data_IF_149922499330
#
_entry.id   IF_149922499330
#
_cell.length_a   1.000
_cell.length_b   1.000
_cell.length_c   1.000
_cell.angle_alpha   90.00
_cell.angle_beta   90.00
_cell.angle_gamma   90.00
#
_symmetry.space_group_name_H-M   'P 1'
#
loop_
_entity.id
_entity.type
_entity.pdbx_description
1 polymer ?
#
# COMPACT_ATOMS: atom_id res chain seq x y z
N UNK A 1 -0.96 0.94 11.90
CA UNK A 1 -2.37 0.12 11.65
C UNK A 1 -3.61 1.33 12.75
N UNK A 2 -4.99 1.33 12.34
CA UNK A 2 -5.71 2.23 12.42
C UNK A 2 -7.11 2.05 13.37
N UNK A 3 -7.01 1.98 14.43
CA UNK A 3 -8.50 1.88 15.25
C UNK A 3 -10.03 2.60 14.90
N UNK A 4 -10.41 2.27 13.62
CA UNK A 4 -11.20 2.98 12.70
C UNK A 4 -12.82 2.95 14.10
N UNK A 5 -12.87 2.68 15.14
CA UNK A 5 -14.02 2.64 15.94
C UNK A 5 -13.70 3.85 16.67
N UNK A 6 -12.56 4.15 17.10
CA UNK A 6 -12.51 5.35 17.89
C UNK A 6 -12.27 6.63 17.46
N UNK A 7 -12.81 8.02 17.58
CA UNK A 7 -12.65 9.26 16.80
C UNK A 7 -11.33 9.37 16.23
N UNK A 8 -11.52 10.57 15.32
CA UNK A 8 -10.36 10.71 14.35
C UNK A 8 -9.23 11.59 15.23
N UNK A 9 -9.96 12.23 16.63
CA UNK A 9 -9.08 13.24 17.20
C UNK A 9 -8.78 12.31 18.38
N UNK A 10 -8.84 10.78 18.91
CA UNK A 10 -8.34 10.29 19.56
C UNK A 10 -6.77 9.84 19.27
N UNK A 11 -5.78 10.45 20.10
CA UNK A 11 -4.56 9.86 19.98
C UNK A 11 -3.91 8.26 19.69
N UNK A 12 -4.60 7.32 20.79
CA UNK A 12 -4.65 5.98 20.88
C UNK A 12 -5.33 5.14 19.55
N UNK A 13 -5.54 6.01 18.60
CA UNK A 13 -5.86 5.37 17.45
C UNK A 13 -4.92 4.95 16.34
N UNK A 14 -3.54 4.96 16.59
CA UNK A 14 -2.75 5.15 16.22
C UNK A 14 -1.58 3.69 16.41
N UNK A 15 -0.96 2.70 15.88
CA UNK A 15 -0.42 1.51 16.52
C UNK A 15 0.97 1.54 14.86
N UNK A 16 2.32 1.54 15.20
CA UNK A 16 2.87 2.06 13.93
C UNK A 16 3.81 0.49 14.78
N UNK A 17 4.04 -0.06 13.45
CA UNK A 17 4.54 -1.39 13.96
C UNK A 17 5.92 -1.48 13.07
N UNK A 18 7.31 -2.27 13.37
CA UNK A 18 7.96 -2.61 12.62
C UNK A 18 8.46 -3.46 12.55
N UNK A 19 8.95 -4.68 11.52
CA UNK A 19 8.87 -5.87 11.29
C UNK A 19 10.56 -5.83 10.60
N UNK A 20 11.99 -6.85 11.05
CA UNK A 20 13.09 -6.60 10.51
C UNK A 20 13.40 -8.26 9.60
N UNK A 21 14.26 -8.41 9.09
CA UNK A 21 14.80 -9.64 8.57
C UNK A 21 15.66 -9.71 7.96
N UNK A 22 16.61 -10.54 7.78
CA UNK A 22 17.86 -10.83 7.06
C UNK A 22 17.94 -11.43 6.19
N UNK A 23 16.69 -12.10 5.51
CA UNK A 23 16.49 -12.45 4.32
C UNK A 23 14.80 -12.04 3.61
N UNK A 24 15.16 -11.48 2.66
CA UNK A 24 14.19 -10.87 2.20
C UNK A 24 12.96 -12.02 1.55
N UNK A 25 13.69 -13.30 1.34
CA UNK A 25 12.95 -14.79 0.45
C UNK A 25 12.81 -15.53 1.57
N UNK A 26 12.72 -15.29 3.18
CA UNK A 26 12.50 -16.44 3.82
C UNK A 26 11.49 -15.77 4.58
N UNK A 27 9.97 -15.84 4.65
CA UNK A 27 8.99 -15.61 5.84
C UNK A 27 9.70 -15.88 6.92
N UNK A 28 10.14 -17.17 6.89
CA UNK A 28 10.70 -17.64 8.74
C UNK A 28 11.44 -16.38 9.58
N UNK A 29 12.44 -16.03 8.90
CA UNK A 29 12.94 -15.20 9.47
C UNK A 29 12.65 -13.71 9.66
N UNK A 30 11.35 -13.44 9.51
CA UNK A 30 11.13 -12.36 9.62
C UNK A 30 10.64 -12.10 11.25
N UNK A 31 10.92 -11.16 12.28
CA UNK A 31 10.60 -10.83 13.17
C UNK A 31 8.94 -10.82 13.81
N UNK A 32 8.71 -11.12 15.23
CA UNK A 32 7.66 -10.32 15.24
C UNK A 32 7.29 -9.29 15.34
N UNK A 33 6.14 -8.53 15.09
CA UNK A 33 5.92 -7.24 14.94
C UNK A 33 6.61 -6.30 16.14
N UNK A 34 7.55 -5.56 16.08
CA UNK A 34 7.58 -4.93 17.41
C UNK A 34 6.59 -3.25 17.03
N UNK A 35 6.24 -3.25 18.22
CA UNK A 35 5.35 -1.69 18.49
C UNK A 35 6.03 -0.74 18.88
N UNK A 36 5.73 0.40 18.16
CA UNK A 36 6.23 2.20 18.10
C UNK A 36 5.33 2.70 18.81
N UNK A 37 5.37 3.15 19.90
CA UNK A 37 5.03 4.53 20.63
C UNK A 37 4.92 5.81 19.62
N UNK A 38 3.71 6.01 18.56
CA UNK A 38 3.86 7.09 17.81
C UNK A 38 2.55 7.54 17.33
N UNK A 39 1.94 8.79 17.44
CA UNK A 39 0.70 9.40 17.30
C UNK A 39 0.56 10.07 16.33
N UNK A 40 0.49 8.73 14.73
CA UNK A 40 0.39 9.25 13.78
C UNK A 40 0.73 8.03 12.63
N UNK A 41 0.91 8.18 11.36
CA UNK A 41 1.02 7.28 10.42
C UNK A 41 2.56 7.52 9.71
N UNK A 42 2.74 6.93 8.44
CA UNK A 42 3.55 7.22 7.59
C UNK A 42 5.13 7.25 8.18
N UNK A 43 5.31 6.22 9.08
CA UNK A 43 7.06 6.68 9.84
C UNK A 43 7.21 5.73 8.81
N UNK A 44 8.52 6.51 8.85
CA UNK A 44 10.06 6.21 8.46
C UNK A 44 11.52 6.30 9.03
N UNK A 45 11.50 4.89 9.12
CA UNK A 45 13.13 5.15 9.44
C UNK A 45 14.30 5.66 9.24
N UNK A 46 15.52 6.37 9.75
CA UNK A 46 16.68 6.79 9.07
C UNK A 46 17.83 6.39 9.86
N UNK A 47 18.43 6.33 9.54
CA UNK A 47 20.01 6.04 10.08
C UNK A 47 21.01 7.22 9.89
N UNK A 48 21.87 7.39 10.97
CA UNK A 48 22.78 8.53 10.93
C UNK A 48 23.91 7.87 10.64
N UNK A 49 25.53 8.27 10.41
CA UNK A 49 26.71 7.73 9.93
C UNK A 49 27.16 7.08 11.28
N UNK A 50 26.82 7.49 12.67
CA UNK A 50 27.14 6.92 13.61
C UNK A 50 26.24 5.39 14.05
N UNK A 51 25.62 5.21 13.10
CA UNK A 51 24.34 4.07 13.15
C UNK A 51 23.69 3.77 13.87
N UNK A 52 22.89 5.32 14.82
CA UNK A 52 21.39 5.72 15.30
C UNK A 52 20.62 5.28 14.45
N UNK A 53 19.52 4.83 14.77
CA UNK A 53 18.05 4.85 14.54
C UNK A 53 17.22 5.75 14.62
N UNK A 54 16.54 6.38 13.96
CA UNK A 54 15.58 7.65 14.50
C UNK A 54 14.32 6.99 13.39
N UNK A 55 13.23 6.89 13.72
CA UNK A 55 12.14 7.51 13.27
C UNK A 55 11.43 8.64 13.18
N UNK A 56 11.10 9.50 11.28
CA UNK A 56 10.18 10.76 11.21
C UNK A 56 8.63 9.93 10.78
N UNK A 57 8.34 10.73 10.98
CA UNK A 57 6.62 10.26 11.01
C UNK A 57 5.60 11.48 10.81
N UNK A 58 4.14 11.19 10.53
CA UNK A 58 3.38 11.97 9.96
C UNK A 58 2.51 12.56 11.78
N UNK A 59 2.22 12.84 11.96
CA UNK A 59 1.68 13.43 13.07
C UNK A 59 -0.06 13.42 12.53
N UNK A 60 -1.15 12.45 13.25
CA UNK A 60 -2.14 12.67 12.96
C UNK A 60 -3.29 14.07 12.99
N UNK A 61 -3.46 14.49 11.50
CA UNK A 61 -3.54 16.09 11.44
C UNK A 61 -4.58 16.46 12.68
N UNK A 62 -5.44 15.59 12.69
CA UNK A 62 -6.41 16.34 13.81
C UNK A 62 -6.26 16.05 15.33
N UNK A 63 -5.50 15.87 15.84
CA UNK A 63 -4.68 15.42 17.07
C UNK A 63 -3.34 16.60 16.61
N UNK A 64 -1.98 16.75 16.38
CA UNK A 64 -1.59 17.88 15.86
C UNK A 64 -0.86 17.73 14.57
N UNK A 65 -0.53 18.59 14.07
CA UNK A 65 -0.01 18.77 12.63
C UNK A 65 1.73 19.20 12.88
N UNK A 66 2.11 18.32 11.73
CA UNK A 66 4.03 18.08 11.30
C UNK A 66 4.09 16.61 10.86
N UNK A 67 5.89 16.95 10.89
CA UNK A 67 6.32 15.94 10.54
C UNK A 67 7.09 15.68 11.70
N UNK A 68 7.57 14.63 12.57
CA UNK A 68 7.80 14.62 14.07
C UNK A 68 9.26 13.76 13.81
N UNK A 69 10.31 13.78 14.38
CA UNK A 69 11.19 13.35 14.71
C UNK A 69 11.77 12.44 15.95
N UNK A 70 11.67 11.12 16.05
CA UNK A 70 12.79 10.92 17.29
C UNK A 70 13.85 9.65 17.49
N UNK A 71 14.78 9.66 17.97
CA UNK A 71 15.34 8.13 17.98
C UNK A 71 15.14 7.29 18.75
N UNK A 72 14.79 6.25 17.88
CA UNK A 72 14.38 4.73 18.37
C UNK A 72 15.03 3.66 18.39
N UNK A 73 15.13 2.84 19.30
CA UNK A 73 15.90 1.74 19.09
C UNK A 73 14.64 0.56 18.55
N UNK A 74 14.93 0.30 17.18
CA UNK A 74 14.30 -0.30 16.54
C UNK A 74 14.01 -2.16 16.71
N UNK A 75 14.63 -2.39 17.89
CA UNK A 75 14.84 -4.04 18.23
C UNK A 75 13.30 -3.99 19.07
N UNK A 76 13.39 -2.81 20.05
CA UNK A 76 12.93 -2.87 21.16
C UNK A 76 11.31 -2.06 20.76
N UNK A 77 11.32 -0.83 19.89
CA UNK A 77 10.61 -0.03 19.55
C UNK A 77 10.53 0.86 20.75
N UNK A 78 11.42 1.04 21.33
CA UNK A 78 11.66 2.37 22.68
C UNK A 78 12.25 3.69 21.80
N UNK A 79 11.50 4.15 22.61
CA UNK A 79 11.55 5.82 22.02
C UNK A 79 12.42 6.85 23.12
N UNK A 80 13.60 7.16 22.43
CA UNK A 80 14.91 7.26 23.15
C UNK A 80 14.33 8.90 23.54
N UNK A 81 13.44 9.64 23.76
CA UNK A 81 13.58 10.92 24.04
C UNK A 81 12.11 11.38 23.71
N UNK A 82 11.65 12.82 23.20
CA UNK A 82 10.85 13.75 23.17
C UNK A 82 10.63 13.95 21.47
N UNK A 83 9.38 13.08 21.06
CA UNK A 83 9.22 13.67 19.70
C UNK A 83 9.07 15.19 19.12
N UNK A 84 10.31 15.55 18.27
CA UNK A 84 10.64 16.65 17.61
C UNK A 84 9.89 16.76 16.71
N UNK A 85 9.28 17.87 16.33
CA UNK A 85 8.77 19.08 15.19
C UNK A 85 9.57 19.35 14.17
N UNK A 86 9.88 18.74 12.82
CA UNK A 86 10.93 19.12 12.25
C UNK A 86 10.26 19.95 11.25
N UNK A 87 9.33 19.62 10.96
CA UNK A 87 8.77 20.69 9.90
C UNK A 87 6.48 20.43 9.25
N UNK A 88 6.57 21.51 8.66
CA UNK A 88 4.58 21.33 8.72
C UNK A 88 4.31 21.90 7.55
N UNK A 89 5.28 21.28 6.76
CA UNK A 89 4.98 21.61 5.33
C UNK A 89 4.91 23.01 4.87
N UNK A 90 4.64 22.68 3.60
CA UNK A 90 4.56 24.27 2.72
C UNK A 90 3.24 25.25 2.36
N UNK A 91 2.22 24.71 3.69
CA UNK A 91 0.75 25.07 3.82
C UNK A 91 -0.27 24.57 3.72
N UNK A 92 0.19 23.28 2.55
CA UNK A 92 -0.81 22.30 1.76
C UNK A 92 -1.53 21.60 2.83
N UNK A 93 -2.77 20.62 2.94
CA UNK A 93 -3.43 19.97 3.96
C UNK A 93 -2.15 18.79 4.10
N UNK A 94 -2.41 18.18 4.80
CA UNK A 94 -2.01 16.68 5.47
C UNK A 94 -0.51 16.55 4.79
N UNK A 95 0.83 17.41 5.69
CA UNK A 95 1.69 17.19 5.61
C UNK A 95 2.03 15.47 5.91
N UNK A 96 2.48 14.87 5.05
CA UNK A 96 2.48 13.34 5.23
C UNK A 96 4.05 12.26 4.54
N UNK A 97 4.01 11.14 4.65
CA UNK A 97 4.74 10.14 4.02
C UNK A 97 6.65 11.17 3.93
N UNK A 98 7.32 11.60 5.13
CA UNK A 98 8.27 11.93 5.30
C UNK A 98 9.41 10.78 5.27
N UNK A 99 9.95 11.24 4.65
CA UNK A 99 11.82 10.55 3.97
C UNK A 99 12.45 11.66 4.31
N UNK A 100 13.92 11.02 5.10
CA UNK A 100 14.98 11.48 5.16
C UNK A 100 15.96 11.31 4.39
N UNK A 101 16.85 12.18 3.29
CA UNK A 101 18.23 11.98 3.02
C UNK A 101 19.25 12.78 3.55
N UNK A 102 20.44 12.11 3.41
CA UNK A 102 21.40 12.78 4.06
C UNK A 102 22.56 12.93 2.78
N UNK A 103 22.83 13.93 2.19
CA UNK A 103 23.66 14.23 1.28
C UNK A 103 24.51 15.88 1.07
N UNK A 104 25.48 15.25 0.92
CA UNK A 104 26.45 16.69 0.24
C UNK A 104 26.76 17.76 1.88
N UNK A 105 26.59 17.00 2.94
CA UNK A 105 26.31 17.41 4.29
C UNK A 105 25.21 17.80 4.77
N UNK A 106 23.89 18.11 3.83
CA UNK A 106 22.39 18.19 4.22
C UNK A 106 21.46 17.00 4.43
N UNK A 107 20.47 17.43 5.35
CA UNK A 107 19.52 16.83 5.63
C UNK A 107 18.17 17.48 5.19
N UNK A 108 17.78 16.41 3.77
CA UNK A 108 16.77 16.76 3.28
C UNK A 108 15.45 15.86 3.63
N UNK A 109 14.77 16.89 3.90
CA UNK A 109 13.03 15.41 4.51
C UNK A 109 12.28 16.27 3.17
N UNK A 110 11.48 15.10 2.37
CA UNK A 110 10.82 15.39 1.51
C UNK A 110 9.49 14.87 2.07
N UNK A 111 8.18 15.01 2.36
CA UNK A 111 7.00 14.84 2.22
C UNK A 111 5.66 15.16 1.19
N UNK A 112 4.87 14.25 1.71
CA UNK A 112 3.41 14.62 0.49
C UNK A 112 2.89 15.73 1.64
N UNK A 113 2.11 16.58 0.35
CA UNK A 113 1.02 17.09 0.82
C UNK A 113 -0.19 17.26 -0.20
N UNK A 114 -1.17 18.17 0.53
CA UNK A 114 -2.29 18.36 -0.71
C UNK A 114 -3.43 16.95 -0.70
N UNK A 115 -3.07 15.84 0.23
CA UNK A 115 -3.63 14.77 0.40
C UNK A 115 -4.01 13.83 -0.99
N UNK A 116 -3.97 12.61 -0.70
CA UNK A 116 -3.63 11.36 -1.99
C UNK A 116 -4.51 11.47 -3.10
N UNK A 117 -5.37 12.86 -3.52
CA UNK A 117 -6.43 13.51 -4.33
C UNK A 117 -5.74 13.97 -4.90
N UNK A 118 -6.84 14.58 -5.95
CA UNK A 118 -6.27 15.43 -6.85
C UNK A 118 -5.71 16.67 -7.00
N UNK A 119 -5.05 17.41 -5.38
CA UNK A 119 -4.34 18.00 -5.39
C UNK A 119 -2.95 17.53 -4.51
N UNK A 120 -2.68 16.30 -4.63
CA UNK A 120 -1.69 15.48 -4.42
C UNK A 120 -0.22 15.91 -4.73
N UNK A 121 0.63 16.33 -3.60
CA UNK A 121 1.73 16.77 -4.31
C UNK A 121 3.32 16.26 -3.35
N UNK A 122 4.76 16.19 -3.95
CA UNK A 122 5.57 16.29 -2.82
C UNK A 122 6.24 17.63 -2.77
N UNK A 123 6.62 17.75 -1.50
CA UNK A 123 7.53 19.02 -1.35
C UNK A 123 8.95 18.75 -0.79
N UNK A 124 9.36 19.27 -0.67
CA UNK A 124 11.10 19.43 -0.11
C UNK A 124 11.24 20.10 0.50
N UNK A 125 12.26 20.14 2.07
CA UNK A 125 13.07 20.79 2.84
C UNK A 125 14.17 20.24 2.80
N UNK A 126 15.12 21.43 3.46
CA UNK A 126 16.34 20.85 4.06
C UNK A 126 17.14 21.20 5.30
N UNK A 127 17.78 20.69 5.67
CA UNK A 127 18.64 21.40 6.97
C UNK A 127 20.34 21.07 7.40
N UNK A 128 20.83 21.90 8.10
CA UNK A 128 22.06 21.31 7.90
C UNK A 128 22.62 20.50 9.42
N UNK A 129 20.80 20.55 10.26
CA UNK A 129 21.37 19.59 11.57
C UNK A 129 20.30 18.99 11.24
N UNK A 130 20.08 17.73 11.47
CA UNK A 130 18.57 16.95 11.57
C UNK A 130 17.44 17.25 11.95
N UNK A 131 17.60 18.00 12.70
CA UNK A 131 16.78 18.16 13.94
C UNK A 131 15.95 19.98 13.40
N UNK A 132 16.36 20.32 12.27
CA UNK A 132 16.67 21.36 11.67
C UNK A 132 17.25 22.70 12.13
N UNK A 133 16.60 23.79 12.08
CA UNK A 133 14.95 24.48 11.13
C UNK A 133 15.43 23.88 10.13
N UNK A 134 14.47 23.47 9.10
CA UNK A 134 14.14 23.13 7.83
C UNK A 134 14.01 24.05 6.38
N UNK A 135 14.29 24.32 5.63
CA UNK A 135 14.65 25.77 4.68
C UNK A 135 13.71 24.65 3.78
N UNK A 136 12.45 25.38 3.20
CA UNK A 136 11.64 24.67 2.34
C UNK A 136 12.43 25.25 1.04
N UNK A 137 12.17 24.08 -0.10
CA UNK A 137 12.80 24.44 -1.43
C UNK A 137 12.00 25.82 -1.86
N UNK A 138 12.07 26.72 -2.84
CA UNK A 138 11.71 27.67 -3.32
C UNK A 138 10.77 26.95 -4.78
N UNK A 139 11.05 26.18 -5.26
CA UNK A 139 10.41 25.95 -6.56
C UNK A 139 9.32 24.70 -5.74
N UNK A 140 8.88 24.69 -4.82
CA UNK A 140 7.86 23.50 -4.12
C UNK A 140 6.23 23.85 -5.12
N UNK A 141 5.84 22.91 -5.40
CA UNK A 141 5.97 21.58 -5.02
C UNK A 141 7.35 20.92 -5.92
N UNK A 142 7.86 19.87 -5.63
CA UNK A 142 9.34 19.21 -6.83
C UNK A 142 8.18 18.12 -7.64
N UNK A 143 7.02 17.60 -7.30
CA UNK A 143 6.66 16.68 -7.89
C UNK A 143 4.74 16.68 -7.66
N UNK A 144 4.07 17.27 -9.02
CA UNK A 144 2.42 16.84 -8.82
C UNK A 144 2.38 16.66 -10.16
N UNK A 145 1.00 16.29 -10.22
CA UNK A 145 0.33 16.60 -11.25
C UNK A 145 -1.53 17.19 -11.25
N UNK A 146 -1.47 17.87 -9.97
CA UNK A 146 -2.65 18.81 -9.57
C UNK A 146 -2.60 19.94 -10.61
N UNK A 147 -3.72 20.06 -10.83
CA UNK A 147 -4.02 21.13 -11.99
C UNK A 147 -3.63 20.92 -13.46
N UNK A 148 -3.15 20.05 -13.97
CA UNK A 148 -3.25 19.24 -15.05
C UNK A 148 -4.09 18.82 -16.02
N UNK A 149 -3.73 18.38 -17.26
CA UNK A 149 -4.90 17.39 -17.87
C UNK A 149 -3.84 15.82 -18.31
N UNK A 150 -3.21 16.31 -17.37
CA UNK A 150 -2.38 14.64 -17.80
C UNK A 150 -3.30 13.46 -17.19
N UNK A 151 -3.27 12.63 -17.74
CA UNK A 151 -3.70 10.94 -17.78
C UNK A 151 -3.39 10.35 -16.21
N UNK A 152 -2.13 10.61 -15.73
CA UNK A 152 -1.89 10.28 -14.24
C UNK A 152 -2.15 11.18 -13.35
N UNK A 153 -2.69 11.22 -12.17
CA UNK A 153 -3.59 12.10 -11.27
C UNK A 153 -3.16 11.59 -9.84
N UNK A 154 -3.26 12.95 -8.77
CA UNK A 154 -2.70 12.38 -7.42
C UNK A 154 -1.70 12.07 -7.23
N UNK A 155 -0.55 12.42 -8.32
CA UNK A 155 0.80 12.29 -7.86
C UNK A 155 2.03 12.69 -7.03
N UNK A 156 2.19 11.48 -6.36
CA UNK A 156 2.70 12.32 -4.45
C UNK A 156 3.37 11.24 -3.59
N UNK A 157 4.09 11.35 -3.06
CA UNK A 157 3.52 10.45 -1.40
C UNK A 157 5.09 9.11 -2.36
N UNK A 158 6.37 10.38 -3.12
CA UNK A 158 7.53 10.08 -3.28
C UNK A 158 8.15 9.66 -2.20
N UNK A 159 9.17 8.28 -3.23
CA UNK A 159 10.72 8.14 -2.67
C UNK A 159 11.64 8.11 -4.08
N UNK A 160 12.91 8.28 -3.07
CA UNK A 160 13.88 8.33 -3.94
C UNK A 160 15.13 7.52 -3.75
N UNK A 161 15.70 7.24 -4.66
CA UNK A 161 16.83 5.66 -4.50
C UNK A 161 18.19 5.93 -5.68
N UNK A 162 18.95 5.05 -5.96
CA UNK A 162 19.83 4.93 -6.85
C UNK A 162 19.71 3.94 -6.90
N UNK A 163 20.15 3.76 -8.20
CA UNK A 163 20.54 2.32 -8.73
C UNK A 163 22.28 1.78 -8.96
N UNK A 164 22.08 0.60 -9.03
CA UNK A 164 23.48 0.07 -9.10
C UNK A 164 25.04 0.80 -9.75
N UNK A 165 24.38 1.84 -10.50
CA UNK A 165 25.48 2.61 -11.36
C UNK A 165 25.52 4.05 -10.70
N UNK A 166 24.28 4.36 -9.29
CA UNK A 166 24.44 5.22 -8.91
C UNK A 166 23.64 6.32 -9.49
N UNK A 167 22.66 6.17 -10.11
CA UNK A 167 21.53 7.22 -11.37
C UNK A 167 20.77 6.89 -10.47
N UNK A 168 20.09 8.03 -10.25
CA UNK A 168 18.97 8.55 -8.88
C UNK A 168 17.52 8.12 -10.19
N UNK A 169 16.80 7.34 -9.11
CA UNK A 169 15.00 7.20 -9.62
C UNK A 169 14.38 7.68 -8.21
N UNK A 170 13.15 7.94 -8.69
CA UNK A 170 12.13 7.83 -7.84
C UNK A 170 10.76 7.41 -7.91
N UNK A 171 10.16 7.22 -7.07
CA UNK A 171 9.00 6.26 -7.10
C UNK A 171 7.90 7.21 -7.03
N UNK A 172 6.53 7.19 -6.78
CA UNK A 172 5.56 8.32 -6.57
C UNK A 172 4.11 7.14 -6.80
N UNK A 173 3.28 7.69 -5.85
CA UNK A 173 2.01 7.05 -6.14
C UNK A 173 1.03 7.55 -7.45
N UNK A 174 0.41 7.25 -7.97
CA UNK A 174 -0.71 7.83 -9.72
C UNK A 174 -1.70 6.85 -9.40
N UNK A 175 -3.05 7.72 -10.54
CA UNK A 175 -3.95 6.97 -10.05
C UNK A 175 -4.51 7.40 -11.93
N UNK A 176 -4.81 6.75 -12.44
CA UNK A 176 -5.26 6.23 -13.77
C UNK A 176 -6.42 6.88 -14.18
N UNK A 177 -6.83 8.28 -13.74
CA UNK A 177 -8.03 8.64 -13.74
C UNK A 177 -8.69 9.83 -14.88
N UNK A 178 -7.46 10.91 -15.43
CA UNK A 178 -7.46 12.10 -15.81
C UNK A 178 -7.90 12.79 -14.61
N UNK A 179 -8.00 14.05 -15.34
CA UNK A 179 -8.62 15.54 -14.23
C UNK A 179 -10.20 15.27 -13.51
N UNK A 180 -10.69 14.63 -14.72
CA UNK A 180 -12.54 14.08 -14.42
C UNK A 180 -12.37 13.50 -13.16
N UNK A 181 -11.37 12.79 -12.85
CA UNK A 181 -11.08 12.05 -11.61
C UNK A 181 -12.46 11.07 -11.03
N UNK A 182 -13.01 10.48 -12.13
CA UNK A 182 -14.68 10.12 -12.16
C UNK A 182 -14.63 8.22 -12.07
N UNK A 183 -13.18 7.73 -12.43
CA UNK A 183 -13.32 6.51 -12.80
C UNK A 183 -11.54 5.79 -12.65
N UNK A 184 -11.42 5.23 -11.61
CA UNK A 184 -10.03 4.54 -11.80
C UNK A 184 -9.85 2.80 -11.06
N UNK A 185 -10.75 2.05 -11.76
CA UNK A 185 -10.64 0.71 -10.87
C UNK A 185 -9.58 0.12 -10.08
N UNK A 186 -8.40 0.67 -10.40
CA UNK A 186 -7.07 0.40 -9.62
C UNK A 186 -6.79 0.83 -8.68
N UNK A 187 -7.31 1.86 -8.47
CA UNK A 187 -6.78 2.60 -7.42
C UNK A 187 -5.53 3.33 -7.25
N UNK A 188 -4.82 3.46 -6.47
CA UNK A 188 -3.34 4.01 -6.38
C UNK A 188 -2.52 2.62 -7.39
N UNK A 189 -1.85 3.34 -8.31
CA UNK A 189 -0.38 2.51 -8.83
C UNK A 189 0.97 3.45 -8.65
N UNK A 190 1.91 2.14 -9.20
CA UNK A 190 3.21 3.11 -8.65
C UNK A 190 4.13 3.58 -10.10
N UNK A 191 4.17 4.86 -10.25
CA UNK A 191 5.07 5.25 -11.25
C UNK A 191 6.63 5.56 -11.03
N UNK A 192 7.26 5.14 -11.95
CA UNK A 192 8.89 5.44 -12.23
C UNK A 192 9.21 6.51 -12.76
N UNK A 193 10.10 7.03 -12.45
CA UNK A 193 11.10 8.36 -12.84
C UNK A 193 12.47 8.76 -12.99
N UNK A 194 12.84 10.08 -13.57
CA UNK A 194 14.20 9.93 -13.32
C UNK A 194 14.50 10.97 -12.69
N UNK A 195 15.44 10.94 -11.99
CA UNK A 195 15.86 12.00 -10.92
C UNK A 195 17.33 12.58 -11.11
N UNK A 196 17.49 13.90 -10.93
CA UNK A 196 18.48 14.95 -11.53
C UNK A 196 19.44 15.36 -9.81
N UNK A 197 20.22 14.94 -8.93
CA UNK A 197 20.20 15.54 -7.78
C UNK A 197 21.99 15.77 -7.72
N UNK A 198 22.15 17.20 -8.58
CA UNK A 198 23.58 17.74 -7.95
C UNK A 198 23.88 17.89 -6.89
N UNK A 199 25.25 17.94 -6.77
CA UNK A 199 26.38 18.33 -5.89
C UNK A 199 25.71 19.34 -4.62
N UNK A 200 25.17 19.68 -3.62
CA UNK A 200 24.42 20.21 -2.86
C UNK A 200 23.32 21.05 -3.43
N UNK A 201 22.51 20.72 -4.27
CA UNK A 201 21.34 21.28 -5.28
C UNK A 201 20.63 20.76 -4.33
N UNK A 202 18.96 21.20 -4.83
CA UNK A 202 18.23 20.57 -4.80
C UNK A 202 17.65 19.11 -6.08
N UNK A 203 16.57 18.04 -5.53
CA UNK A 203 16.69 17.09 -6.86
C UNK A 203 15.46 17.39 -7.79
N UNK A 204 15.75 17.55 -8.62
CA UNK A 204 15.31 17.84 -9.77
C UNK A 204 14.31 16.40 -10.54
N UNK A 205 13.04 16.24 -10.53
CA UNK A 205 12.17 15.20 -10.72
C UNK A 205 11.57 15.43 -12.24
N UNK A 206 11.00 14.21 -12.95
CA UNK A 206 10.87 14.26 -14.07
C UNK A 206 9.06 14.84 -14.23
N UNK A 207 8.86 16.30 -13.96
CA UNK A 207 7.82 16.65 -13.58
C UNK A 207 6.76 17.39 -14.58
N UNK A 208 5.68 17.40 -15.30
CA UNK A 208 4.86 16.24 -14.66
C UNK A 208 5.05 14.70 -15.06
N UNK A 209 4.38 13.97 -14.17
CA UNK A 209 4.58 12.28 -14.33
C UNK A 209 3.40 11.98 -15.62
N UNK A 210 4.46 11.80 -16.85
CA UNK A 210 3.29 11.02 -18.14
C UNK A 210 3.29 9.61 -18.63
N UNK A 211 3.95 8.41 -17.84
CA UNK A 211 4.29 6.92 -18.20
C UNK A 211 5.25 7.37 -18.78
N UNK A 212 6.15 8.21 -19.54
CA UNK A 212 7.35 8.08 -20.15
C UNK A 212 8.13 8.91 -19.12
N UNK A 213 9.86 7.45 -19.02
CA UNK A 213 10.51 7.78 -18.46
C UNK A 213 11.85 8.44 -19.62
N UNK A 214 12.24 9.84 -19.31
CA UNK A 214 13.28 10.57 -19.86
C UNK A 214 14.39 10.76 -19.34
N UNK A 215 15.64 10.15 -19.92
CA UNK A 215 16.85 10.37 -19.33
C UNK A 215 17.42 9.15 -19.42
N UNK A 216 17.66 8.29 -17.77
CA UNK A 216 18.40 7.11 -17.99
C UNK A 216 17.61 6.22 -18.22
N UNK A 217 18.39 5.11 -19.21
CA UNK A 217 17.84 4.08 -19.46
C UNK A 217 17.64 2.54 -17.83
N UNK A 218 16.33 2.29 -18.70
CA UNK A 218 16.63 1.31 -17.39
C UNK A 218 17.26 0.17 -17.55
N UNK A 219 17.39 -0.59 -16.11
CA UNK A 219 18.30 -1.56 -16.29
C UNK A 219 17.77 -2.78 -16.97
N UNK A 220 18.43 -3.78 -17.66
CA UNK A 220 17.91 -5.00 -18.07
C UNK A 220 17.19 -5.92 -17.03
N UNK A 221 16.03 -6.56 -17.39
CA UNK A 221 15.58 -7.17 -16.84
C UNK A 221 16.09 -8.16 -16.14
N UNK A 222 16.11 -8.45 -14.51
CA UNK A 222 16.35 -10.06 -13.86
C UNK A 222 15.04 -10.75 -13.94
N UNK A 223 15.46 -11.78 -14.94
CA UNK A 223 14.06 -12.70 -14.43
C UNK A 223 14.46 -14.10 -13.59
N UNK A 224 15.87 -14.20 -12.40
CA UNK A 224 16.02 -14.82 -12.10
C UNK A 224 15.97 -14.71 -11.00
N UNK A 225 15.15 -14.16 -10.41
CA UNK A 225 14.81 -13.56 -8.66
C UNK A 225 14.46 -14.52 -7.88
N UNK A 226 14.52 -15.21 -6.66
CA UNK A 226 14.95 -16.12 -5.72
C UNK A 226 13.26 -15.60 -5.26
N UNK A 227 12.37 -15.11 -5.68
CA UNK A 227 10.81 -15.23 -5.55
C UNK A 227 9.91 -16.21 -5.79
N UNK A 228 8.66 -16.46 -5.00
CA UNK A 228 8.18 -17.39 -5.44
C UNK A 228 7.20 -17.39 -6.79
N UNK A 229 6.88 -16.51 -7.20
CA UNK A 229 5.24 -15.83 -7.62
C UNK A 229 6.06 -15.38 -9.43
N UNK A 230 4.58 -15.42 -9.76
CA UNK A 230 4.89 -14.77 -11.05
C UNK A 230 5.30 -13.39 -11.62
N UNK A 231 6.14 -13.10 -12.35
CA UNK A 231 5.83 -11.72 -13.21
C UNK A 231 4.99 -10.98 -13.06
N UNK A 232 4.71 -9.68 -12.96
CA UNK A 232 3.49 -8.53 -13.24
C UNK A 232 2.48 -8.82 -14.13
N UNK A 233 3.75 -8.88 -15.24
CA UNK A 233 3.64 -9.45 -16.91
C UNK A 233 3.10 -10.23 -17.76
N UNK A 234 3.54 -11.88 -16.81
CA UNK A 234 3.32 -13.03 -17.27
C UNK A 234 1.95 -13.28 -17.10
N UNK A 235 0.83 -12.29 -16.89
CA UNK A 235 -0.54 -13.28 -16.79
C UNK A 235 -0.46 -14.72 -16.54
N UNK A 236 -1.97 -14.25 -15.64
CA UNK A 236 -2.30 -15.87 -15.16
C UNK A 236 -3.30 -16.64 -16.46
N UNK A 237 -2.52 -17.46 -17.01
CA UNK A 237 -3.20 -18.30 -17.74
C UNK A 237 -3.47 -19.60 -17.58
N UNK A 238 -4.34 -19.78 -16.96
CA UNK A 238 -5.02 -21.12 -16.81
C UNK A 238 -4.37 -21.82 -15.43
N UNK A 239 -4.67 -21.02 -14.43
CA UNK A 239 -4.26 -21.13 -12.80
C UNK A 239 -4.75 -22.64 -12.20
N UNK A 240 -3.96 -24.23 -12.24
CA UNK A 240 -4.38 -24.80 -11.69
C UNK A 240 -3.53 -25.17 -9.88
N UNK A 241 -4.48 -25.34 -9.19
CA UNK A 241 -3.75 -25.66 -7.57
C UNK A 241 -3.59 -26.71 -7.56
N UNK A 242 -2.21 -27.20 -7.81
CA UNK A 242 -2.13 -28.57 -8.20
C UNK A 242 -1.49 -29.14 -6.77
N UNK A 243 -1.41 -30.61 -6.53
CA UNK A 243 -0.90 -30.95 -5.56
C UNK A 243 0.16 -30.78 -4.65
N UNK A 244 0.70 -30.70 -3.00
CA UNK A 244 1.71 -29.86 -2.65
C UNK A 244 2.23 -28.89 -3.60
N UNK A 245 1.71 -27.79 -4.02
CA UNK A 245 1.62 -26.32 -3.89
C UNK A 245 0.88 -25.67 -3.05
N UNK A 246 1.55 -24.49 -2.97
CA UNK A 246 0.95 -23.35 -1.68
C UNK A 246 -0.26 -22.37 -3.07
N UNK A 247 -0.76 -21.45 -2.15
CA UNK A 247 -1.65 -20.47 -3.21
C UNK A 247 -0.85 -19.48 -3.51
N UNK A 248 -1.03 -19.15 -4.91
CA UNK A 248 0.36 -17.92 -5.42
C UNK A 248 0.01 -16.72 -4.74
N UNK A 249 1.23 -15.96 -4.19
CA UNK A 249 1.33 -14.89 -3.53
C UNK A 249 0.49 -13.69 -4.19
N UNK A 250 0.10 -13.71 -5.09
CA UNK A 250 -0.59 -12.65 -5.68
C UNK A 250 -1.98 -13.01 -5.37
N UNK A 251 -2.26 -13.36 -5.15
CA UNK A 251 -4.09 -13.91 -4.14
C UNK A 251 -4.28 -13.80 -2.94
N UNK A 252 -4.83 -12.89 -2.78
CA UNK A 252 -5.66 -11.84 -1.83
C UNK A 252 -6.36 -12.36 -0.94
N UNK A 253 -6.26 -12.10 0.53
CA UNK A 253 -7.91 -12.54 1.13
C UNK A 253 -8.18 -11.18 1.90
N UNK A 254 -9.45 -11.24 2.49
CA UNK A 254 -9.90 -10.16 3.51
C UNK A 254 -9.84 -10.41 4.70
N UNK A 255 -8.79 -8.98 5.24
CA UNK A 255 -8.11 -9.76 6.43
C UNK A 255 -7.55 -10.94 6.94
N UNK A 256 -7.03 -11.39 7.89
CA UNK A 256 -6.53 -12.65 8.46
C UNK A 256 -7.58 -13.69 7.77
N UNK A 257 -7.03 -14.50 7.03
CA UNK A 257 -7.85 -15.49 6.52
C UNK A 257 -8.03 -17.04 7.32
N UNK A 258 -9.56 -17.95 7.89
CA UNK A 258 -9.72 -19.27 8.08
C UNK A 258 -8.67 -20.00 6.95
N UNK A 259 -7.50 -19.89 7.41
CA UNK A 259 -6.71 -20.88 6.82
C UNK A 259 -7.50 -22.54 6.50
N UNK A 260 -8.25 -22.89 7.26
CA UNK A 260 -9.25 -24.79 7.14
C UNK A 260 -10.03 -24.33 5.83
N UNK A 261 -10.88 -22.99 5.42
CA UNK A 261 -11.39 -23.17 4.72
C UNK A 261 -11.17 -23.22 2.84
N UNK A 262 -9.76 -23.07 3.07
CA UNK A 262 -9.14 -23.05 1.86
C UNK A 262 -8.15 -23.92 1.27
N UNK A 263 -8.85 -25.19 0.33
CA UNK A 263 -7.77 -26.46 0.17
C UNK A 263 -7.30 -26.77 -0.93
N UNK A 264 -6.17 -26.90 -1.29
CA UNK A 264 -5.77 -27.19 -2.51
C UNK A 264 -5.90 -28.27 -2.82
N UNK A 265 -6.44 -28.76 -4.10
CA UNK A 265 -6.45 -30.19 -4.47
C UNK A 265 -7.20 -30.99 -3.05
N UNK A 266 -8.12 -31.25 -2.94
CA UNK A 266 -8.19 -31.89 -2.07
C UNK A 266 -8.78 -33.67 -2.59
N UNK A 267 -9.06 -34.28 -1.33
CA UNK A 267 -9.21 -36.38 -2.56
C UNK A 267 -10.75 -35.60 -3.54
N UNK A 268 -10.49 -36.94 -4.52
CA UNK A 268 -11.04 -36.43 -5.35
C UNK A 268 -11.18 -34.97 -6.69
N UNK A 269 -10.39 -34.52 -6.32
CA UNK A 269 -10.84 -32.74 -7.44
C UNK A 269 -9.10 -32.15 -7.15
N UNK A 270 -8.42 -32.96 -8.00
CA UNK A 270 -7.32 -32.58 -8.25
C UNK A 270 -7.34 -31.42 -9.08
N UNK A 271 -6.02 -30.24 -8.88
CA UNK A 271 -5.61 -29.01 -9.57
C UNK A 271 -6.63 -28.32 -9.06
N UNK A 272 -7.50 -28.09 -7.95
CA UNK A 272 -9.09 -27.19 -7.76
C UNK A 272 -8.47 -26.68 -6.39
N UNK A 273 -9.04 -25.59 -6.22
CA UNK A 273 -9.35 -25.29 -4.92
C UNK A 273 -10.26 -25.09 -3.93
N UNK A 274 -10.56 -25.83 -3.69
CA UNK A 274 -12.02 -25.90 -2.69
C UNK A 274 -11.99 -24.87 -1.54
N UNK A 275 -13.04 -24.11 -1.62
CA UNK A 275 -13.70 -23.17 -0.90
C UNK A 275 -14.69 -23.35 0.34
N UNK A 276 -14.66 -23.30 1.51
CA UNK A 276 -15.61 -23.63 2.61
C UNK A 276 -16.53 -22.49 3.35
N UNK A 277 -17.67 -22.04 2.82
CA UNK A 277 -18.65 -21.28 3.04
C UNK A 277 -18.76 -20.06 4.36
N UNK A 278 -18.13 -19.40 4.53
CA UNK A 278 -18.40 -18.42 5.62
C UNK A 278 -19.82 -17.91 6.00
N UNK A 279 -19.64 -18.26 7.80
CA UNK A 279 -21.61 -17.77 8.01
C UNK A 279 -21.91 -16.68 7.39
N UNK A 280 -21.37 -15.38 7.31
CA UNK A 280 -21.71 -14.36 6.79
C UNK A 280 -21.01 -14.40 5.35
N UNK A 281 -22.21 -13.48 4.47
CA UNK A 281 -21.89 -13.00 2.85
C UNK A 281 -20.46 -12.07 2.95
N UNK A 282 -20.07 -11.47 1.79
CA UNK A 282 -19.15 -10.95 1.67
C UNK A 282 -19.41 -9.25 2.41
N UNK A 283 -20.36 -8.67 2.46
CA UNK A 283 -21.15 -7.53 2.88
C UNK A 283 -20.60 -7.81 4.54
N UNK A 284 -20.49 -8.60 4.98
CA UNK A 284 -20.30 -8.98 6.33
C UNK A 284 -21.85 -8.61 7.36
N UNK A 285 -21.17 -7.72 8.69
CA UNK A 285 -22.34 -7.20 9.40
C UNK A 285 -22.22 -5.86 9.67
N UNK A 286 -21.20 -5.34 9.13
CA UNK A 286 -21.20 -3.64 9.25
C UNK A 286 -20.35 -3.17 8.23
N UNK A 287 -20.31 -3.60 7.20
CA UNK A 287 -19.45 -3.55 6.00
C UNK A 287 -17.97 -3.25 6.13
N UNK A 288 -17.41 -3.48 7.22
CA UNK A 288 -15.85 -2.96 7.90
C UNK A 288 -15.51 -4.13 8.79
N UNK A 289 -16.11 -5.48 9.04
CA UNK A 289 -15.47 -6.54 9.60
C UNK A 289 -15.73 -7.79 9.15
N UNK A 290 -14.82 -8.95 9.07
CA UNK A 290 -14.75 -10.26 9.04
C UNK A 290 -16.08 -10.82 9.81
N UNK A 291 -16.59 -10.42 11.05
CA UNK A 291 -16.91 -11.22 12.06
C UNK A 291 -16.01 -12.18 12.68
N UNK A 292 -16.85 -12.45 13.69
CA UNK A 292 -15.62 -13.65 14.59
C UNK A 292 -15.75 -14.93 13.74
N UNK A 293 -16.77 -15.40 12.79
CA UNK A 293 -16.89 -16.60 11.81
C UNK A 293 -15.57 -16.68 10.77
N UNK A 294 -14.87 -14.96 10.59
CA UNK A 294 -14.02 -14.75 9.33
C UNK A 294 -15.12 -14.77 8.00
N UNK A 295 -14.37 -14.50 6.70
CA UNK A 295 -14.97 -14.44 5.71
C UNK A 295 -14.02 -15.13 4.60
N UNK A 296 -15.07 -16.30 4.01
CA UNK A 296 -13.99 -17.07 3.06
C UNK A 296 -14.28 -15.87 1.57
N UNK A 297 -13.17 -15.78 1.41
CA UNK A 297 -12.99 -14.55 0.15
C UNK A 297 -11.44 -14.61 -0.03
N UNK A 298 -11.13 -15.28 -1.65
CA UNK A 298 -9.85 -15.44 -2.44
C UNK A 298 -10.28 -14.51 -3.46
N UNK A 299 -9.00 -13.29 -3.74
CA UNK A 299 -8.87 -12.63 -4.93
C UNK A 299 -7.74 -12.49 -5.14
N UNK A 300 -7.62 -11.28 -6.76
CA UNK A 300 -6.85 -10.90 -7.13
C UNK A 300 -6.83 -9.42 -7.61
N UNK A 301 -5.85 -8.64 -7.29
CA UNK A 301 -6.01 -7.09 -7.37
C UNK A 301 -6.33 -7.55 -9.38
N UNK A 302 -7.27 -6.52 -9.98
CA UNK A 302 -7.20 -5.92 -11.23
C UNK A 302 -6.05 -5.06 -11.47
N UNK A 303 -5.40 -5.05 -12.40
CA UNK A 303 -4.20 -4.75 -13.16
C UNK A 303 -3.77 -3.99 -14.36
N UNK A 304 -5.16 -4.33 -15.02
CA UNK A 304 -5.89 -4.00 -16.24
C UNK A 304 -6.92 -3.27 -16.37
N UNK A 305 -6.99 -2.05 -17.15
CA UNK A 305 -8.24 -1.48 -17.58
C UNK A 305 -9.65 -2.27 -18.29
N UNK A 306 -9.02 -3.14 -18.98
CA UNK A 306 -9.45 -3.81 -20.37
C UNK A 306 -8.80 -5.83 -19.72
N UNK A 307 -9.80 -6.46 -19.10
CA UNK A 307 -9.41 -7.54 -18.85
C UNK A 307 -10.38 -8.90 -19.08
N UNK A 308 -9.83 -9.98 -19.42
CA UNK A 308 -11.21 -11.26 -19.19
C UNK A 308 -10.78 -12.23 -17.86
N UNK A 309 -11.61 -12.26 -16.98
CA UNK A 309 -11.57 -14.03 -16.39
C UNK A 309 -12.43 -14.61 -16.25
N UNK A 310 -12.52 -15.74 -15.82
CA UNK A 310 -13.17 -17.39 -15.96
C UNK A 310 -12.35 -18.09 -14.99
N UNK A 311 -14.01 -18.94 -14.44
CA UNK A 311 -13.67 -20.05 -13.38
C UNK A 311 -14.43 -21.04 -13.61
N UNK A 312 -14.48 -22.14 -13.23
CA UNK A 312 -15.01 -23.58 -13.23
C UNK A 312 -15.17 -23.54 -12.20
N UNK A 313 -16.88 -23.79 -11.35
CA UNK A 313 -17.60 -23.68 -10.54
C UNK A 313 -18.21 -25.31 -10.24
N UNK A 314 -17.34 -25.97 -9.54
CA UNK A 314 -18.54 -27.16 -9.11
C UNK A 314 -18.76 -26.87 -7.73
N UNK A 315 -19.92 -26.81 -7.62
CA UNK A 315 -21.06 -26.21 -6.79
C UNK A 315 -22.66 -27.03 -6.50
N UNK A 316 -22.41 -27.29 -5.31
CA UNK A 316 -24.35 -28.09 -5.48
C UNK A 316 -24.68 -27.61 -3.77
N UNK A 317 -25.15 -26.44 -3.47
CA UNK A 317 -25.51 -25.81 -2.33
C UNK A 317 -26.59 -26.82 -1.54
N UNK A 318 -26.29 -26.69 -0.04
CA UNK A 318 -27.07 -27.52 0.85
C UNK A 318 -27.98 -26.88 1.71
N UNK A 319 -27.78 -25.69 1.84
CA UNK A 319 -28.57 -24.97 2.67
C UNK A 319 -29.27 -23.43 2.20
N UNK A 320 -30.18 -22.96 2.27
CA UNK A 320 -30.91 -21.65 1.94
C UNK A 320 -30.10 -20.46 2.16
N UNK A 321 -30.01 -20.11 0.54
CA UNK A 321 -28.97 -18.70 0.78
C UNK A 321 -27.11 -18.96 0.91
N UNK A 322 -27.33 -20.36 0.91
CA UNK A 322 -26.00 -20.53 0.36
C UNK A 322 -25.44 -20.20 -0.83
N UNK A 323 -24.11 -19.43 -1.44
CA UNK A 323 -23.83 -18.69 -2.38
C UNK A 323 -22.49 -19.21 -2.59
N UNK A 324 -21.98 -18.94 -3.64
CA UNK A 324 -20.45 -19.35 -4.05
C UNK A 324 -20.44 -18.97 -5.25
N UNK A 325 -19.72 -18.32 -6.14
CA UNK A 325 -19.01 -17.53 -7.02
C UNK A 325 -18.29 -16.51 -7.02
N UNK A 326 -18.29 -15.59 -7.97
CA UNK A 326 -17.05 -14.92 -8.75
C UNK A 326 -17.73 -13.33 -7.93
N UNK A 327 -16.54 -11.90 -7.78
CA UNK A 327 -17.04 -11.14 -7.13
C UNK A 327 -16.10 -9.79 -7.84
N UNK A 328 -16.56 -9.27 -8.25
CA UNK A 328 -15.80 -7.36 -8.21
C UNK A 328 -15.61 -7.16 -6.84
N UNK A 329 -14.58 -7.11 -6.63
CA UNK A 329 -14.75 -6.36 -4.76
C UNK A 329 -13.81 -5.12 -4.47
N UNK A 330 -14.27 -4.15 -4.33
CA UNK A 330 -13.62 -2.79 -3.63
C UNK A 330 -13.47 -3.03 -2.38
N UNK A 331 -14.90 -2.64 -1.15
CA UNK A 331 -14.86 -3.62 -0.28
C UNK A 331 -16.16 -4.18 0.05
N UNK A 332 -16.34 -4.62 1.84
CA UNK A 332 -17.41 -5.28 2.18
C UNK A 332 -18.82 -4.62 1.46
N UNK A 333 -18.82 -2.83 1.35
CA UNK A 333 -20.03 -2.04 1.35
C UNK A 333 -19.71 -2.19 -0.58
N UNK A 334 -19.12 -1.99 -1.12
CA UNK A 334 -19.19 -1.99 -2.75
C UNK A 334 -18.05 -2.91 -3.41
N UNK A 335 -19.12 -3.84 -3.46
CA UNK A 335 -19.04 -5.19 -4.43
C UNK A 335 -20.44 -5.56 -5.34
N UNK A 336 -19.79 -5.99 -6.66
CA UNK A 336 -20.66 -6.73 -7.64
C UNK A 336 -20.49 -8.55 -7.80
N UNK A 337 -21.10 -9.08 -7.74
CA UNK A 337 -21.38 -10.37 -7.45
C UNK A 337 -22.02 -11.42 -8.58
N UNK A 338 -21.30 -12.65 -9.04
CA UNK A 338 -22.07 -13.62 -9.65
C UNK A 338 -22.29 -14.84 -8.85
N UNK A 339 -22.91 -15.41 -8.91
CA UNK A 339 -23.14 -16.76 -8.11
C UNK A 339 -24.13 -17.74 -8.43
N UNK A 340 -23.91 -18.88 -7.99
CA UNK A 340 -25.23 -19.89 -7.68
C UNK A 340 -25.62 -19.92 -6.34
N UNK A 341 -26.48 -19.82 -6.38
CA UNK A 341 -27.48 -19.02 -4.54
C UNK A 341 -28.59 -20.46 -4.63
N UNK A 342 -28.55 -21.18 -3.20
CA UNK A 342 -30.32 -21.41 -3.04
C UNK A 342 -30.59 -20.57 -2.49
N UNK A 343 -32.26 -20.55 -3.30
CA UNK A 343 -33.41 -19.20 -2.93
C UNK A 343 -34.09 -20.27 -2.07
N UNK A 344 -35.16 -19.28 -1.52
CA UNK A 344 -36.58 -19.79 -0.70
C UNK A 344 -37.45 -19.92 -2.39
N UNK A 345 -38.10 -21.34 -2.13
CA UNK A 345 -39.58 -21.28 -3.24
C UNK A 345 -40.66 -20.41 -3.30
N UNK A 346 -40.86 -19.32 -4.27
CA UNK A 346 -41.71 -18.30 -4.68
C UNK A 346 -42.82 -18.02 -3.61
N UNK A 347 -43.41 -19.25 -3.46
CA UNK A 347 -44.74 -19.70 -2.40
C UNK A 347 -44.73 -19.60 -1.02
N UNK A 348 -42.95 -19.17 -0.33
CA UNK A 348 -42.83 -19.07 0.92
C UNK A 348 -42.95 -17.78 1.66
N UNK A 349 -44.04 -17.06 0.70
CA UNK A 349 -43.80 -15.58 0.91
C UNK A 349 -45.22 -14.68 1.61
N UNK A 350 -46.02 -16.01 1.96
CA UNK A 350 -47.23 -15.66 2.39
C UNK A 350 -47.78 -16.49 3.26
N UNK A 351 -47.42 -16.17 4.90
CA UNK A 351 -48.46 -15.92 5.89
C UNK A 351 -47.69 -15.35 6.99
#
# INVERSE_FOLDING_TARGET
>A
MVHDKRADNDSSRWDNIIFSTTDLWDESKWTDAVHLDFEGYDISPHWDDEGNSYVVGSHAWKVAYGIHINRVDLTTGEVLGNWTNLWNGTGGIAPEGPHIFKKDGWYYLMIAEGGTGLLHMETIARSKDLYGPYEPNAANPILTNANTTEYFQAVGHADLFQDARGQWWGVALAVRSGPEWVTFPMGRETVLYNVTWEAGSWPELQHPVRGEMRGWSLPSIIQNLPGDGPFVDEGDNNIKFRPNTSIPPHFIYWRPPITENYVISPPGHINTLRLKPSPLNLTGIDGNSPGPGGQTFISRRQVDTLFNFAFDLDYSPSALNEEAGITLFLTQNHHARMGVAMLPLANDSVN
#
